data_IF_866498221781
#
_entry.id   IF_866498221781
#
_cell.length_a   1.000
_cell.length_b   1.000
_cell.length_c   1.000
_cell.angle_alpha   90.00
_cell.angle_beta   90.00
_cell.angle_gamma   90.00
#
_symmetry.space_group_name_H-M   'P 1'
#
loop_
_entity.id
_entity.type
_entity.pdbx_description
1 polymer ?
#
# COMPACT_ATOMS: atom_id res chain seq x y z
N UNK A 1 -33.17 19.45 -22.69
CA UNK A 1 -33.03 18.11 -22.87
C UNK A 1 -31.84 17.73 -22.53
N UNK A 2 -31.91 17.23 -20.75
CA UNK A 2 -30.88 16.93 -20.15
C UNK A 2 -29.94 15.75 -20.94
N UNK A 3 -28.84 15.53 -21.04
CA UNK A 3 -27.78 14.26 -21.46
C UNK A 3 -27.90 13.88 -20.23
N UNK A 4 -28.77 12.68 -19.95
CA UNK A 4 -28.48 11.99 -18.78
C UNK A 4 -27.31 11.37 -18.74
N UNK A 5 -26.10 11.62 -18.31
CA UNK A 5 -25.02 11.47 -18.37
C UNK A 5 -25.07 9.74 -17.63
N UNK A 6 -24.31 9.14 -18.13
CA UNK A 6 -24.68 7.63 -18.13
C UNK A 6 -23.72 7.64 -17.17
N UNK A 7 -24.52 7.19 -15.43
CA UNK A 7 -23.33 7.25 -14.55
C UNK A 7 -23.01 5.63 -14.36
N UNK A 8 -21.59 5.66 -14.27
CA UNK A 8 -21.06 4.47 -14.12
C UNK A 8 -20.05 3.98 -12.63
N UNK A 9 -20.11 2.74 -12.34
CA UNK A 9 -19.05 2.82 -11.29
C UNK A 9 -17.54 3.14 -11.73
N UNK A 10 -17.28 2.96 -12.91
CA UNK A 10 -16.14 3.22 -12.85
C UNK A 10 -15.60 4.72 -12.48
N UNK A 11 -16.49 5.98 -13.51
CA UNK A 11 -17.31 7.08 -13.35
C UNK A 11 -17.01 7.76 -11.99
N UNK A 12 -17.55 6.72 -10.51
CA UNK A 12 -17.65 6.68 -9.86
C UNK A 12 -16.46 6.74 -8.59
N UNK A 13 -15.37 5.95 -8.99
CA UNK A 13 -14.02 5.61 -8.70
C UNK A 13 -13.52 6.99 -8.87
N UNK A 14 -13.17 7.33 -10.26
CA UNK A 14 -12.68 8.36 -10.54
C UNK A 14 -12.60 9.50 -10.01
N UNK A 15 -14.13 9.90 -9.72
CA UNK A 15 -14.46 10.94 -9.01
C UNK A 15 -14.24 10.97 -7.67
N UNK A 16 -14.17 9.67 -7.50
CA UNK A 16 -13.64 9.53 -5.79
C UNK A 16 -12.01 9.57 -5.81
N UNK A 17 -11.08 9.41 -6.70
CA UNK A 17 -9.53 9.40 -6.50
C UNK A 17 -9.68 11.41 -6.43
N UNK A 18 -10.29 12.11 -7.46
CA UNK A 18 -10.25 13.48 -7.09
C UNK A 18 -10.35 13.97 -5.71
N UNK A 19 -11.48 13.36 -5.28
CA UNK A 19 -11.72 13.80 -3.81
C UNK A 19 -11.09 13.29 -2.69
N UNK A 20 -10.46 11.65 -2.62
CA UNK A 20 -9.40 11.52 -2.09
C UNK A 20 -8.30 12.36 -2.32
N UNK A 21 -7.73 12.71 -3.15
CA UNK A 21 -6.22 13.66 -3.68
C UNK A 21 -6.65 15.11 -2.98
N UNK A 22 -7.65 15.49 -2.70
CA UNK A 22 -8.19 17.08 -2.16
C UNK A 22 -8.56 17.04 -1.17
N UNK A 23 -9.26 15.86 -0.32
CA UNK A 23 -9.45 15.62 1.08
C UNK A 23 -8.78 14.70 2.05
N UNK A 24 -8.65 13.64 1.43
CA UNK A 24 -7.84 12.30 2.04
C UNK A 24 -9.03 11.38 2.50
N UNK A 25 -8.67 10.13 2.62
CA UNK A 25 -10.04 9.22 3.09
C UNK A 25 -11.27 9.44 4.37
N UNK A 26 -10.11 10.39 5.22
CA UNK A 26 -11.21 10.50 6.21
C UNK A 26 -12.23 11.23 5.85
N UNK A 27 -11.87 12.09 5.00
CA UNK A 27 -13.10 13.40 4.74
C UNK A 27 -13.94 12.91 3.42
N UNK A 28 -13.60 11.27 3.03
CA UNK A 28 -14.58 10.53 1.93
C UNK A 28 -15.94 10.57 2.16
N UNK A 29 -17.18 10.68 1.36
CA UNK A 29 -18.37 10.76 1.35
C UNK A 29 -19.09 10.61 0.36
N UNK A 30 -20.22 9.56 0.12
CA UNK A 30 -20.96 9.58 -0.94
C UNK A 30 -21.56 10.98 -1.49
N UNK A 31 -21.85 11.80 -0.43
CA UNK A 31 -22.06 13.67 -0.97
C UNK A 31 -20.78 13.81 -1.31
N UNK A 32 -19.57 14.13 -0.90
CA UNK A 32 -18.59 14.65 -1.45
C UNK A 32 -18.18 14.15 -3.00
N UNK A 33 -18.24 12.96 -3.38
CA UNK A 33 -18.10 12.16 -4.48
C UNK A 33 -19.42 12.74 -5.74
N UNK A 34 -20.59 12.64 -5.15
CA UNK A 34 -21.64 13.27 -5.66
C UNK A 34 -21.76 14.75 -6.32
N UNK A 35 -20.88 15.68 -5.23
CA UNK A 35 -20.90 17.35 -5.49
C UNK A 35 -19.38 17.20 -6.35
N UNK A 36 -18.51 16.28 -6.23
CA UNK A 36 -17.80 16.26 -7.76
C UNK A 36 -18.15 16.05 -8.99
N UNK A 37 -18.82 15.18 -8.67
CA UNK A 37 -19.74 14.78 -10.27
C UNK A 37 -20.58 15.47 -10.89
N UNK A 38 -21.30 16.98 -9.78
CA UNK A 38 -22.66 17.02 -10.15
C UNK A 38 -23.83 16.71 -10.53
N UNK A 39 -24.11 15.32 -9.52
CA UNK A 39 -25.26 14.87 -9.47
C UNK A 39 -25.57 14.92 -7.94
N UNK A 40 -26.85 14.32 -7.72
CA UNK A 40 -27.56 14.05 -6.70
C UNK A 40 -26.97 12.99 -6.22
N UNK A 41 -26.97 12.47 -4.46
CA UNK A 41 -26.31 11.47 -4.01
C UNK A 41 -27.32 10.35 -3.65
N UNK A 42 -28.51 10.90 -4.15
CA UNK A 42 -29.55 9.31 -4.57
C UNK A 42 -28.83 8.72 -5.26
N UNK A 43 -28.34 9.35 -6.70
CA UNK A 43 -28.35 8.51 -7.74
C UNK A 43 -26.77 7.71 -7.80
N UNK A 44 -25.91 7.89 -6.81
CA UNK A 44 -24.94 6.95 -6.60
C UNK A 44 -25.29 5.77 -5.90
N UNK A 45 -25.76 5.77 -4.71
CA UNK A 45 -26.16 4.56 -3.79
C UNK A 45 -26.99 3.62 -5.04
N UNK A 46 -27.63 3.66 -6.10
CA UNK A 46 -27.58 2.63 -7.21
C UNK A 46 -26.30 1.56 -7.52
N UNK A 47 -25.22 2.25 -7.02
CA UNK A 47 -23.91 2.00 -8.01
C UNK A 47 -23.12 1.43 -6.14
N UNK A 48 -23.21 2.18 -5.44
CA UNK A 48 -22.24 1.62 -4.14
C UNK A 48 -23.48 1.79 -3.08
N UNK A 49 -23.63 1.31 -2.19
CA UNK A 49 -24.56 1.26 -0.91
C UNK A 49 -24.15 1.98 0.06
N UNK A 50 -23.27 1.75 0.24
CA UNK A 50 -22.44 2.99 1.26
C UNK A 50 -20.78 2.85 1.02
N UNK A 51 -20.82 4.39 2.11
CA UNK A 51 -19.07 4.31 2.27
C UNK A 51 -17.71 2.79 1.36
N UNK A 52 -18.55 2.11 2.58
CA UNK A 52 -17.38 1.09 3.13
C UNK A 52 -17.67 0.22 1.41
N UNK A 53 -18.64 0.02 0.76
CA UNK A 53 -19.12 -0.45 -0.93
C UNK A 53 -18.03 0.56 -1.79
N UNK A 54 -17.63 1.94 -1.46
CA UNK A 54 -17.39 2.99 -2.48
C UNK A 54 -15.61 2.19 -2.14
N UNK A 55 -14.97 1.73 -0.88
CA UNK A 55 -14.10 1.61 -0.52
C UNK A 55 -13.90 0.06 -0.92
N UNK A 56 -14.26 -0.63 -1.38
CA UNK A 56 -14.32 -1.67 -1.77
C UNK A 56 -13.74 -2.05 -3.62
N UNK A 57 -15.13 -1.01 -3.64
CA UNK A 57 -14.83 -0.51 -5.05
C UNK A 57 -13.78 0.20 -5.76
N UNK A 58 -13.01 0.92 -4.75
CA UNK A 58 -11.19 1.38 -5.14
C UNK A 58 -10.44 0.66 -4.38
N UNK A 59 -10.86 -0.15 -4.12
CA UNK A 59 -9.70 -1.86 -3.30
C UNK A 59 -9.35 -2.52 -4.45
N UNK A 60 -10.31 -2.77 -5.37
CA UNK A 60 -11.03 -3.25 -6.62
C UNK A 60 -10.20 -2.71 -7.74
N UNK A 61 -10.17 -1.31 -7.91
CA UNK A 61 -9.55 -0.97 -8.68
C UNK A 61 -8.09 -0.53 -8.85
N UNK A 62 -7.51 -0.66 -7.49
CA UNK A 62 -5.97 -0.65 -7.12
C UNK A 62 -5.83 -1.84 -7.17
N UNK A 63 -6.60 -3.05 -6.97
CA UNK A 63 -5.64 -4.87 -7.36
C UNK A 63 -5.95 -4.85 -8.94
N UNK A 64 -6.66 -4.48 -9.82
CA UNK A 64 -6.72 -4.30 -11.27
C UNK A 64 -5.83 -3.53 -11.39
N UNK A 65 -4.72 -2.58 -11.19
CA UNK A 65 -3.49 -2.05 -11.31
C UNK A 65 -2.34 -3.19 -11.68
N UNK A 66 -2.57 -4.23 -10.93
CA UNK A 66 -1.50 -4.81 -10.28
C UNK A 66 -1.51 -6.05 -11.47
N UNK A 67 -0.07 -6.39 -12.03
CA UNK A 67 -0.20 -7.65 -13.28
C UNK A 67 0.50 -8.38 -12.22
N UNK A 68 0.13 -9.71 -13.21
CA UNK A 68 0.47 -10.86 -12.30
C UNK A 68 1.92 -11.67 -13.20
N UNK A 69 2.66 -11.97 -12.39
CA UNK A 69 4.03 -12.30 -13.04
C UNK A 69 4.18 -13.31 -13.81
N UNK A 70 5.08 -13.61 -14.50
CA UNK A 70 5.37 -14.60 -15.30
C UNK A 70 5.28 -15.83 -14.41
N UNK A 71 4.62 -17.25 -15.72
CA UNK A 71 4.50 -18.30 -14.94
C UNK A 71 5.93 -19.23 -14.46
N UNK A 72 6.65 -19.06 -15.79
CA UNK A 72 7.96 -19.58 -14.94
C UNK A 72 9.06 -18.92 -14.39
N UNK A 73 8.30 -18.34 -13.77
CA UNK A 73 9.60 -17.49 -12.54
C UNK A 73 9.36 -18.04 -11.21
N UNK A 74 10.50 -18.25 -10.69
CA UNK A 74 10.92 -18.66 -9.49
C UNK A 74 9.78 -18.17 -8.19
N UNK A 75 9.29 -19.20 -6.87
CA UNK A 75 9.01 -18.42 -6.00
C UNK A 75 9.46 -17.06 -5.86
N UNK A 76 10.59 -17.00 -5.20
CA UNK A 76 10.96 -15.88 -4.83
C UNK A 76 11.04 -14.61 -5.42
N UNK A 77 10.87 -14.90 -6.95
CA UNK A 77 10.98 -13.70 -8.03
C UNK A 77 9.15 -13.54 -8.06
N UNK A 78 8.61 -14.57 -8.28
CA UNK A 78 6.82 -13.83 -8.02
C UNK A 78 6.60 -13.13 -6.71
N UNK A 79 7.31 -13.90 -5.64
CA UNK A 79 6.68 -12.63 -4.70
C UNK A 79 7.69 -11.54 -4.52
N UNK A 80 8.31 -10.91 -5.17
CA UNK A 80 9.39 -9.49 -5.42
C UNK A 80 8.12 -8.92 -6.77
N UNK A 81 8.28 -9.63 -7.70
CA UNK A 81 7.32 -8.87 -8.42
C UNK A 81 5.85 -8.30 -7.66
N UNK A 82 4.88 -9.69 -7.39
CA UNK A 82 4.03 -9.07 -6.72
C UNK A 82 3.88 -7.89 -5.59
N UNK A 83 5.32 -7.88 -5.05
CA UNK A 83 4.82 -7.25 -3.56
C UNK A 83 5.40 -5.77 -4.42
N UNK A 84 6.61 -5.28 -5.16
CA UNK A 84 6.54 -4.31 -5.86
C UNK A 84 5.15 -3.67 -6.77
N UNK A 85 4.78 -4.41 -7.41
CA UNK A 85 3.68 -4.05 -8.24
C UNK A 85 2.38 -3.67 -7.12
N UNK A 86 2.47 -4.43 -6.11
CA UNK A 86 1.04 -3.94 -5.18
C UNK A 86 1.70 -2.82 -4.55
N UNK A 87 3.01 -2.37 -3.95
CA UNK A 87 3.55 -1.01 -3.61
C UNK A 87 3.28 0.03 -4.92
N UNK A 88 3.24 -0.15 -5.97
CA UNK A 88 3.22 0.88 -6.59
C UNK A 88 1.58 1.02 -6.97
N UNK A 89 0.65 0.58 -7.15
CA UNK A 89 -0.55 0.11 -7.36
C UNK A 89 -0.91 0.98 -5.94
N UNK A 90 -1.01 0.80 -4.89
CA UNK A 90 -1.27 1.16 -3.79
C UNK A 90 -0.80 3.09 -3.53
N UNK A 91 0.60 3.18 -3.95
CA UNK A 91 1.38 4.49 -3.92
C UNK A 91 0.66 5.37 -5.32
N UNK A 92 0.39 4.70 -6.43
CA UNK A 92 -0.62 5.66 -7.29
C UNK A 92 -2.22 6.00 -6.88
N UNK A 93 -2.40 5.53 -6.21
CA UNK A 93 -3.78 5.99 -5.09
C UNK A 93 -3.45 6.89 -4.26
N UNK A 94 -4.09 8.03 -4.04
CA UNK A 94 -4.51 8.71 -2.78
C UNK A 94 -5.02 7.50 -1.64
N UNK A 95 -3.78 7.75 -0.86
CA UNK A 95 -4.44 6.58 0.24
C UNK A 95 -4.66 5.09 0.24
N UNK A 96 -3.78 5.11 -1.08
CA UNK A 96 -4.01 3.64 -1.45
C UNK A 96 -3.98 2.61 -0.81
N UNK A 97 -2.84 2.47 0.38
CA UNK A 97 -2.75 1.46 1.50
C UNK A 97 -3.83 1.25 2.59
N UNK A 98 -4.06 2.57 2.92
CA UNK A 98 -5.31 2.96 3.78
C UNK A 98 -6.76 2.08 3.09
N UNK A 99 -6.62 2.36 1.97
CA UNK A 99 -8.07 1.98 1.20
C UNK A 99 -7.95 0.41 1.42
N UNK A 100 -7.11 -0.19 1.32
CA UNK A 100 -6.69 -1.69 0.96
C UNK A 100 -6.97 -2.21 2.10
N UNK A 101 -5.78 -1.13 3.68
CA UNK A 101 -5.94 -2.33 5.03
C UNK A 101 -7.52 -1.91 5.84
N UNK A 102 -8.48 -0.84 4.86
CA UNK A 102 -9.94 -1.24 5.41
C UNK A 102 -10.73 -2.25 4.96
N UNK A 103 -10.30 -2.83 3.62
CA UNK A 103 -11.11 -3.51 2.81
C UNK A 103 -11.02 -4.92 2.60
N UNK A 104 -12.04 -5.66 2.67
CA UNK A 104 -11.43 -7.14 2.56
C UNK A 104 -11.49 -7.75 1.37
N UNK A 105 -11.00 -8.50 1.03
CA UNK A 105 -10.07 -9.24 -0.31
C UNK A 105 -11.43 -10.08 -1.13
N UNK A 106 -12.28 -9.53 -1.15
CA UNK A 106 -13.67 -10.46 -1.47
C UNK A 106 -13.79 -10.61 -3.58
N UNK A 107 -12.88 -9.29 -3.85
CA UNK A 107 -12.71 -9.48 -5.71
C UNK A 107 -11.84 -9.94 -6.33
N UNK A 108 -12.35 -10.18 -7.69
CA UNK A 108 -11.70 -11.45 -8.66
C UNK A 108 -9.88 -10.89 -8.45
N UNK A 109 -10.01 -9.61 -8.60
CA UNK A 109 -8.39 -8.92 -8.62
C UNK A 109 -7.25 -9.37 -7.87
N UNK A 110 -8.24 -9.09 -6.71
CA UNK A 110 -7.37 -8.78 -5.14
C UNK A 110 -7.10 -10.57 -5.18
N UNK A 111 -8.18 -11.28 -5.08
CA UNK A 111 -8.16 -12.99 -5.11
C UNK A 111 -7.16 -13.70 -5.81
N UNK A 112 -7.18 -13.06 -7.36
CA UNK A 112 -5.97 -13.41 -8.26
C UNK A 112 -4.60 -13.08 -7.77
N UNK A 113 -4.49 -12.33 -7.18
CA UNK A 113 -2.75 -11.70 -6.57
C UNK A 113 -2.80 -12.82 -5.18
N UNK A 114 -3.28 -12.48 -4.57
CA UNK A 114 -3.30 -14.14 -3.09
C UNK A 114 -3.05 -15.06 -3.87
N UNK A 115 -4.22 -15.87 -4.53
CA UNK A 115 -3.74 -17.08 -5.40
C UNK A 115 -2.46 -17.26 -6.13
N UNK A 116 -2.04 -16.66 -6.46
CA UNK A 116 -0.72 -16.29 -7.40
C UNK A 116 0.02 -16.54 -6.64
N UNK A 117 0.07 -15.67 -5.12
CA UNK A 117 1.38 -15.56 -4.28
C UNK A 117 1.12 -16.99 -3.09
N UNK A 118 0.03 -17.44 -3.43
CA UNK A 118 -0.24 -18.80 -2.62
C UNK A 118 0.24 -20.08 -3.58
N UNK A 119 0.37 -19.81 -4.28
CA UNK A 119 0.36 -21.06 -5.06
C UNK A 119 2.06 -20.96 -5.40
N UNK A 120 2.84 -19.93 -5.61
CA UNK A 120 4.03 -20.05 -5.84
C UNK A 120 4.65 -20.28 -4.57
N UNK A 121 4.24 -20.15 -3.22
CA UNK A 121 4.71 -20.86 -2.15
C UNK A 121 4.63 -22.17 -1.77
N UNK A 122 3.41 -22.62 -1.58
CA UNK A 122 2.70 -24.09 -1.61
C UNK A 122 3.61 -24.94 -3.14
N UNK A 123 3.71 -25.03 -4.13
CA UNK A 123 4.16 -25.23 -5.17
C UNK A 123 6.43 -25.37 -4.42
N UNK A 124 6.44 -24.49 -4.18
CA UNK A 124 7.87 -24.98 -3.59
C UNK A 124 8.03 -25.46 -2.37
N UNK A 125 7.06 -25.98 -1.87
CA UNK A 125 7.20 -26.94 -0.62
C UNK A 125 6.70 -26.53 0.46
N UNK A 126 6.33 -25.14 1.22
CA UNK A 126 5.76 -24.85 1.88
C UNK A 126 4.50 -25.18 2.41
N UNK A 127 4.18 -25.74 3.91
CA UNK A 127 2.38 -26.23 4.33
C UNK A 127 1.98 -25.34 4.29
N UNK A 128 0.55 -25.82 4.27
CA UNK A 128 -0.55 -24.23 4.05
C UNK A 128 -0.54 -23.23 5.12
N UNK A 129 -0.07 -23.33 6.37
CA UNK A 129 0.38 -22.87 7.37
C UNK A 129 1.43 -22.04 7.13
N UNK A 130 2.07 -22.55 6.77
CA UNK A 130 3.70 -21.57 6.59
C UNK A 130 3.17 -20.73 5.17
N UNK A 131 2.38 -21.19 3.96
CA UNK A 131 2.16 -20.29 2.98
C UNK A 131 1.05 -19.48 3.53
N UNK A 132 0.11 -19.72 4.55
CA UNK A 132 -0.68 -18.22 4.66
C UNK A 132 -0.33 -17.24 4.93
N UNK A 133 1.32 -17.65 6.01
CA UNK A 133 1.77 -16.70 7.00
C UNK A 133 3.14 -15.82 6.32
N UNK A 134 3.39 -16.83 5.31
CA UNK A 134 4.55 -15.91 4.50
C UNK A 134 3.13 -14.58 3.72
N UNK A 135 2.35 -15.24 2.88
CA UNK A 135 1.18 -14.53 2.13
C UNK A 135 0.84 -12.79 3.16
N UNK A 136 0.45 -13.41 4.29
CA UNK A 136 0.34 -12.36 5.26
C UNK A 136 1.36 -11.31 5.79
N UNK A 137 2.81 -11.84 5.63
CA UNK A 137 3.72 -11.36 6.10
C UNK A 137 4.28 -10.34 5.04
N UNK A 138 4.57 -10.75 4.05
CA UNK A 138 4.44 -9.88 2.52
C UNK A 138 3.32 -8.67 2.49
N UNK A 139 2.22 -9.23 2.16
CA UNK A 139 1.03 -8.14 2.59
C UNK A 139 1.14 -7.40 3.35
N UNK A 140 1.64 -7.24 4.90
CA UNK A 140 1.53 -6.61 5.60
C UNK A 140 2.85 -5.78 5.78
N UNK A 141 3.94 -6.56 5.52
CA UNK A 141 5.43 -5.77 4.85
C UNK A 141 5.10 -4.62 3.83
N UNK A 142 4.20 -5.07 3.07
CA UNK A 142 4.26 -4.13 1.82
C UNK A 142 2.99 -2.70 2.35
N UNK A 143 2.08 -3.21 2.65
CA UNK A 143 0.89 -2.46 3.28
C UNK A 143 1.62 -1.07 3.99
N UNK A 144 2.22 -1.63 5.17
CA UNK A 144 2.91 -1.10 6.14
C UNK A 144 4.22 0.41 6.00
N UNK A 145 4.41 -0.31 5.00
CA UNK A 145 5.81 0.90 4.16
C UNK A 145 4.93 1.64 3.29
N UNK A 146 3.66 1.62 2.49
CA UNK A 146 3.39 2.21 2.12
C UNK A 146 2.50 3.04 2.77
N UNK A 147 1.94 2.68 4.03
CA UNK A 147 1.50 3.58 4.64
C UNK A 147 2.39 4.68 5.21
N UNK A 148 3.45 4.33 5.65
CA UNK A 148 4.83 5.20 6.42
C UNK A 148 5.19 6.08 5.16
N UNK A 149 5.32 5.80 4.38
CA UNK A 149 5.71 6.60 2.98
C UNK A 149 4.44 7.93 2.82
N UNK A 150 3.70 7.44 2.88
CA UNK A 150 2.16 7.96 2.74
C UNK A 150 2.05 9.02 3.21
N UNK A 151 2.19 8.66 4.67
CA UNK A 151 2.17 9.66 6.29
C UNK A 151 3.58 10.69 5.98
N UNK A 152 5.21 9.99 5.87
CA UNK A 152 5.72 10.91 5.38
C UNK A 152 5.55 11.96 4.51
N UNK A 153 5.16 11.82 3.25
CA UNK A 153 4.95 12.72 2.34
C UNK A 153 3.81 13.78 2.72
N UNK A 154 2.80 13.62 3.29
CA UNK A 154 1.96 14.32 4.19
C UNK A 154 2.38 15.31 4.71
N UNK A 155 3.37 15.00 5.99
CA UNK A 155 4.03 15.33 7.15
C UNK A 155 4.84 16.38 6.45
N UNK A 156 5.36 16.13 5.49
CA UNK A 156 6.70 16.98 4.72
C UNK A 156 5.82 18.30 3.80
N UNK A 157 4.86 17.78 3.55
CA UNK A 157 3.67 18.65 2.55
C UNK A 157 3.30 19.82 3.43
N UNK A 158 3.11 19.44 4.79
CA UNK A 158 2.03 20.30 5.96
C UNK A 158 3.40 20.81 6.22
N UNK A 159 4.42 20.47 6.73
CA UNK A 159 5.15 21.19 7.95
C UNK A 159 6.05 21.75 7.47
N UNK A 160 6.57 21.44 5.44
CA UNK A 160 8.02 21.94 4.94
C UNK A 160 8.98 21.06 5.52
N UNK A 161 10.07 21.09 3.85
CA UNK A 161 11.14 20.27 4.51
C UNK A 161 11.95 21.71 5.17
N UNK A 162 12.20 22.78 5.55
CA UNK A 162 12.97 23.71 5.57
C UNK A 162 12.48 23.22 7.31
N UNK A 163 11.71 23.44 7.56
CA UNK A 163 11.10 23.13 9.31
C UNK A 163 11.43 21.70 9.69
N UNK A 164 11.48 20.71 8.79
CA UNK A 164 11.82 18.91 9.60
C UNK A 164 12.78 19.07 9.55
N UNK A 165 13.34 19.88 8.99
CA UNK A 165 15.03 20.33 8.81
C UNK A 165 16.04 20.72 10.33
N UNK A 166 15.22 22.10 10.49
CA UNK A 166 15.27 22.26 11.38
C UNK A 166 15.37 21.60 12.81
N UNK A 167 13.95 20.91 12.77
CA UNK A 167 13.74 19.77 13.89
C UNK A 167 14.85 18.81 13.95
N UNK A 168 15.15 17.97 13.19
CA UNK A 168 16.21 17.23 12.86
C UNK A 168 17.68 17.99 13.60
N UNK A 169 18.19 18.49 12.96
CA UNK A 169 18.95 19.50 13.60
C UNK A 169 19.47 19.83 14.87
N UNK A 170 17.81 20.17 15.26
CA UNK A 170 18.01 20.53 17.10
C UNK A 170 17.82 19.56 17.56
N UNK A 171 17.50 18.71 17.13
CA UNK A 171 17.44 16.76 18.17
C UNK A 171 18.74 16.13 18.15
N UNK A 172 19.83 16.62 16.64
CA UNK A 172 21.01 16.42 16.98
C UNK A 172 21.96 16.65 17.84
N UNK A 173 21.89 18.39 18.39
CA UNK A 173 22.30 19.22 19.15
C UNK A 173 22.35 18.62 20.27
N UNK A 174 21.26 17.95 21.30
CA UNK A 174 20.74 17.44 22.72
C UNK A 174 21.70 16.88 22.90
N UNK A 175 22.05 17.15 24.41
CA UNK A 175 23.07 16.87 25.22
C UNK A 175 22.56 15.44 25.68
N UNK A 176 21.20 15.97 25.86
CA UNK A 176 20.55 14.19 26.65
C UNK A 176 20.46 13.23 25.47
N UNK A 177 20.85 13.14 24.22
CA UNK A 177 20.36 12.28 23.23
C UNK A 177 21.52 11.52 22.46
N UNK A 178 22.96 12.56 22.77
CA UNK A 178 24.09 11.98 22.37
C UNK A 178 24.72 10.47 22.60
N UNK A 179 24.29 10.03 24.00
CA UNK A 179 24.60 8.83 24.16
C UNK A 179 24.15 7.71 23.26
N UNK A 180 23.02 8.05 22.66
CA UNK A 180 21.90 7.23 21.72
C UNK A 180 22.68 6.65 20.28
N UNK A 181 22.90 4.95 20.44
CA UNK A 181 24.18 4.78 19.24
C UNK A 181 23.47 5.22 17.49
N UNK A 182 22.14 5.21 17.87
CA UNK A 182 21.12 5.78 16.42
C UNK A 182 21.59 6.78 16.08
N UNK A 183 21.44 8.29 17.04
CA UNK A 183 21.51 9.55 16.10
C UNK A 183 23.09 10.06 15.16
N UNK A 184 24.32 8.81 15.33
CA UNK A 184 25.49 9.11 14.64
C UNK A 184 24.89 8.67 13.18
N UNK A 185 23.87 7.86 13.13
CA UNK A 185 23.26 7.22 11.87
C UNK A 185 22.30 7.89 11.34
N UNK A 186 21.34 8.34 11.87
CA UNK A 186 20.26 9.38 11.57
C UNK A 186 20.97 10.51 11.27
N UNK A 187 21.68 10.99 11.87
CA UNK A 187 22.95 12.55 11.10
C UNK A 187 23.12 12.69 9.87
N UNK A 188 23.61 11.70 9.45
CA UNK A 188 24.18 10.78 8.10
C UNK A 188 23.25 11.07 7.03
N UNK A 189 21.95 10.37 7.66
CA UNK A 189 20.95 10.30 6.12
C UNK A 189 20.19 11.18 6.28
N UNK A 190 19.67 12.39 7.74
CA UNK A 190 19.37 13.83 6.99
C UNK A 190 20.31 14.14 6.54
N UNK A 191 21.59 14.19 6.95
CA UNK A 191 22.66 15.95 6.05
C UNK A 191 22.40 14.31 3.91
N UNK A 192 22.55 13.38 3.64
CA UNK A 192 22.75 12.83 2.75
C UNK A 192 21.38 13.15 2.01
N UNK A 193 20.48 14.30 2.72
CA UNK A 193 19.26 14.22 1.77
C UNK A 193 18.39 12.75 1.40
N UNK A 194 19.01 12.36 1.68
CA UNK A 194 17.75 10.95 1.81
C UNK A 194 16.99 10.30 2.64
N UNK A 195 15.63 10.20 2.41
CA UNK A 195 14.72 9.84 2.87
C UNK A 195 15.13 8.81 3.67
N UNK A 196 14.44 8.73 5.02
CA UNK A 196 14.39 7.54 5.94
C UNK A 196 14.07 6.28 5.26
N UNK A 197 13.69 6.43 4.15
CA UNK A 197 13.66 4.60 2.88
C UNK A 197 13.90 4.01 3.70
N UNK A 198 13.35 3.03 4.40
CA UNK A 198 13.09 1.89 4.43
C UNK A 198 13.43 1.37 3.10
N UNK A 199 14.69 0.55 2.91
CA UNK A 199 15.11 -0.05 1.98
C UNK A 199 13.60 -0.84 1.65
N UNK A 200 13.21 -1.24 1.15
CA UNK A 200 11.87 -1.72 0.58
C UNK A 200 12.06 -3.12 0.35
N UNK A 201 13.17 -3.22 -1.16
CA UNK A 201 14.18 -4.49 -1.44
C UNK A 201 14.58 -5.18 -0.35
N UNK A 202 15.72 -4.29 0.56
CA UNK A 202 16.60 -5.09 1.65
C UNK A 202 15.81 -5.71 2.17
N UNK A 203 14.40 -5.36 2.89
CA UNK A 203 13.20 -6.05 4.10
C UNK A 203 12.40 -7.08 3.64
N UNK A 204 12.21 -6.51 1.94
CA UNK A 204 11.66 -7.98 1.19
C UNK A 204 12.89 -8.61 1.26
N UNK A 205 13.85 -8.49 0.54
CA UNK A 205 14.96 -10.13 0.54
C UNK A 205 15.26 -10.71 1.61
N UNK A 206 15.16 -10.01 3.18
CA UNK A 206 14.96 -10.46 4.24
C UNK A 206 14.10 -11.49 4.84
N UNK A 207 12.52 -11.17 4.31
CA UNK A 207 11.64 -11.67 3.93
C UNK A 207 12.20 -13.32 3.45
N UNK A 208 12.25 -12.86 2.22
CA UNK A 208 12.85 -13.81 1.17
C UNK A 208 13.67 -14.96 1.97
N UNK A 209 14.76 -14.65 2.05
CA UNK A 209 15.85 -15.24 2.59
C UNK A 209 15.26 -16.17 3.70
N UNK A 210 14.97 -15.25 4.82
CA UNK A 210 14.28 -16.25 5.93
C UNK A 210 13.63 -17.32 5.40
N UNK A 211 12.53 -17.31 4.33
CA UNK A 211 11.65 -17.95 4.04
C UNK A 211 12.52 -19.43 3.21
N UNK A 212 13.81 -18.95 2.24
CA UNK A 212 14.30 -20.02 1.89
C UNK A 212 14.79 -21.15 2.60
N UNK A 213 15.43 -20.27 4.03
CA UNK A 213 16.40 -21.32 4.92
C UNK A 213 15.19 -22.02 6.26
N UNK A 214 14.04 -21.87 6.12
CA UNK A 214 12.90 -22.42 6.88
C UNK A 214 12.68 -23.64 6.04
N UNK A 215 12.54 -23.48 4.26
CA UNK A 215 12.04 -24.53 3.29
C UNK A 215 13.29 -25.42 3.20
N UNK A 216 14.90 -24.98 3.49
CA UNK A 216 15.95 -26.00 3.50
C UNK A 216 15.78 -26.97 4.84
N UNK A 217 15.70 -26.59 5.85
CA UNK A 217 15.81 -27.29 7.03
C UNK A 217 14.62 -28.18 7.13
N UNK A 218 13.18 -27.40 6.58
CA UNK A 218 11.96 -28.41 7.04
C UNK A 218 12.41 -29.84 5.53
N UNK A 219 13.22 -29.43 4.17
CA UNK A 219 13.42 -30.93 3.68
C UNK A 219 14.45 -31.48 4.26
N UNK A 220 15.15 -31.12 5.25
CA UNK A 220 16.56 -31.90 5.70
C UNK A 220 16.59 -33.26 6.67
N UNK A 221 14.68 -32.57 7.01
CA UNK A 221 14.14 -33.88 8.12
C UNK A 221 13.49 -34.40 7.53
#
# INVERSE_FOLDING_TARGET
MSKKRNLTQEKIILASLEVLEKHGIQNLSMRKVADAMNVQAPALYWHFKNKQDLLQGLSSYISAQIALPDAELSWQDKARWLAMQSHQAMRAVPDGAEIMMKTIPIDKSRLNIIDCLFCAFFDAGFDEEQTLALCNLIDNYVTGIAIDETSQDRTLAEVGPDKIHGLFTSMFEREDMQHLRVIPAMKRHAEAHERFDINFSFGLDVIIAGAEKILETTKGS
#
